data_IF_901911623355
#
_entry.id   IF_901911623355
#
_cell.length_a   1.000
_cell.length_b   1.000
_cell.length_c   1.000
_cell.angle_alpha   90.00
_cell.angle_beta   90.00
_cell.angle_gamma   90.00
#
_symmetry.space_group_name_H-M   'P 1'
#
loop_
_entity.id
_entity.type
_entity.pdbx_description
1 polymer ?
#
# COMPACT_ATOMS: atom_id res chain seq x y z
N UNK A 1 -32.36 20.19 50.36
CA UNK A 1 -31.20 21.00 51.02
C UNK A 1 -30.98 21.48 49.88
N UNK A 2 -31.56 22.91 49.16
CA UNK A 2 -31.09 23.26 47.83
C UNK A 2 -29.16 23.91 47.75
N UNK A 3 -29.00 23.52 46.44
CA UNK A 3 -27.46 24.05 46.54
C UNK A 3 -27.70 25.23 45.16
N UNK A 4 -26.99 26.01 46.37
CA UNK A 4 -26.93 27.47 46.27
C UNK A 4 -25.68 28.06 44.86
N UNK A 5 -25.58 28.30 44.12
CA UNK A 5 -25.18 28.73 42.90
C UNK A 5 -23.92 29.10 43.16
N UNK A 6 -23.79 29.27 44.20
CA UNK A 6 -21.86 29.49 45.09
C UNK A 6 -21.36 28.46 45.30
N UNK A 7 -22.17 27.04 45.73
CA UNK A 7 -21.88 25.93 46.08
C UNK A 7 -21.70 24.45 45.06
N UNK A 8 -21.86 24.92 43.48
CA UNK A 8 -21.49 24.61 42.31
C UNK A 8 -20.32 24.66 41.35
N UNK A 9 -19.61 26.25 41.85
CA UNK A 9 -18.67 26.92 41.30
C UNK A 9 -17.55 26.40 42.03
N UNK A 10 -17.84 25.88 43.62
CA UNK A 10 -16.60 25.14 44.18
C UNK A 10 -16.47 23.83 43.75
N UNK A 11 -17.23 23.35 43.39
CA UNK A 11 -17.61 21.80 43.16
C UNK A 11 -16.86 21.42 41.64
N UNK A 12 -16.92 22.63 40.90
CA UNK A 12 -16.08 22.72 39.07
C UNK A 12 -14.44 23.31 39.76
N UNK A 13 -14.15 24.09 40.69
CA UNK A 13 -12.87 24.28 41.01
C UNK A 13 -11.88 22.91 41.42
N UNK A 14 -12.53 22.30 42.12
CA UNK A 14 -12.00 21.24 42.83
C UNK A 14 -12.21 20.33 41.75
N UNK A 15 -12.89 20.04 40.43
CA UNK A 15 -12.69 19.30 39.53
C UNK A 15 -12.12 19.09 38.92
N UNK A 16 -11.78 20.75 38.27
CA UNK A 16 -10.68 21.02 36.82
C UNK A 16 -9.58 20.75 37.59
N UNK A 17 -8.83 20.89 39.13
CA UNK A 17 -7.74 20.18 39.38
C UNK A 17 -7.12 19.11 38.86
N UNK A 18 -8.27 18.03 39.48
CA UNK A 18 -8.17 16.95 38.93
C UNK A 18 -8.28 15.97 37.88
N UNK A 19 -9.05 17.12 36.98
CA UNK A 19 -8.47 16.80 35.31
C UNK A 19 -7.17 17.38 34.61
N UNK A 20 -6.72 18.16 35.03
CA UNK A 20 -5.83 18.55 35.11
C UNK A 20 -4.45 17.38 35.09
N UNK A 21 -4.40 17.12 36.94
CA UNK A 21 -3.41 15.84 36.86
C UNK A 21 -3.79 14.36 36.37
N UNK A 22 -5.46 14.57 36.06
CA UNK A 22 -6.08 13.52 35.11
C UNK A 22 -5.54 13.10 34.17
N UNK A 23 -5.31 14.20 33.43
CA UNK A 23 -4.88 14.53 31.71
C UNK A 23 -3.42 14.29 31.87
N UNK A 24 -2.67 14.73 32.28
CA UNK A 24 -1.38 14.64 32.39
C UNK A 24 -0.91 12.89 32.78
N UNK A 25 -1.95 12.30 33.13
CA UNK A 25 -1.91 10.82 33.79
C UNK A 25 -2.73 10.16 32.58
N UNK A 26 -3.27 10.74 32.33
CA UNK A 26 -3.72 10.17 30.75
C UNK A 26 -3.13 10.74 29.24
N UNK A 27 -2.06 11.37 29.44
CA UNK A 27 -1.47 11.82 28.66
C UNK A 27 -0.23 10.43 28.27
N UNK A 28 -0.04 10.42 29.77
CA UNK A 28 0.94 8.87 30.19
C UNK A 28 1.22 7.95 29.81
N UNK A 29 -0.33 7.68 30.44
CA UNK A 29 -1.09 6.38 30.34
C UNK A 29 -0.99 5.91 28.53
N UNK A 30 -1.61 6.97 27.98
CA UNK A 30 -1.91 7.08 26.68
C UNK A 30 -0.88 6.65 26.23
N UNK A 31 0.20 7.49 26.08
CA UNK A 31 1.88 7.10 25.30
C UNK A 31 1.77 5.96 25.76
N UNK A 32 2.27 5.22 26.88
CA UNK A 32 2.67 4.01 26.73
C UNK A 32 1.47 2.63 26.89
N UNK A 33 0.23 3.48 26.59
CA UNK A 33 -1.10 1.81 25.89
C UNK A 33 -0.98 1.45 25.00
N UNK A 34 -1.05 3.01 23.78
CA UNK A 34 -0.53 2.76 22.39
C UNK A 34 0.61 3.01 21.94
N UNK A 35 1.90 2.98 22.73
CA UNK A 35 3.07 2.61 22.64
C UNK A 35 3.86 1.39 22.76
N UNK A 36 2.69 0.35 23.18
CA UNK A 36 2.80 -0.79 23.28
C UNK A 36 3.52 -1.24 22.20
N UNK A 37 4.85 -1.81 22.39
CA UNK A 37 5.52 -2.17 20.60
C UNK A 37 4.42 -3.60 20.67
N UNK A 38 3.87 -4.00 20.16
CA UNK A 38 3.28 -4.91 19.92
C UNK A 38 4.55 -5.87 19.16
N UNK A 39 4.99 -7.16 18.96
CA UNK A 39 6.49 -7.96 18.84
C UNK A 39 6.73 -7.74 17.70
N UNK A 40 5.38 -7.62 16.78
CA UNK A 40 5.81 -7.60 15.54
C UNK A 40 6.05 -6.09 14.93
N UNK A 41 5.97 -5.21 15.30
CA UNK A 41 6.39 -4.19 15.23
C UNK A 41 7.62 -3.46 15.26
N UNK A 42 8.11 -4.50 16.03
CA UNK A 42 9.72 -4.25 16.24
C UNK A 42 10.94 -4.88 15.55
N UNK A 43 10.36 -5.58 14.82
CA UNK A 43 10.75 -6.33 13.90
C UNK A 43 11.55 -6.44 12.80
N UNK A 44 10.69 -5.36 12.38
CA UNK A 44 11.12 -4.57 10.48
C UNK A 44 12.71 -5.06 11.11
N UNK A 45 13.45 -5.34 9.77
CA UNK A 45 14.87 -5.15 9.61
C UNK A 45 14.96 -3.30 9.54
N UNK A 46 15.53 -2.95 10.57
CA UNK A 46 15.81 -1.53 11.13
C UNK A 46 15.90 -0.51 9.51
N UNK A 47 16.65 -0.73 8.70
CA UNK A 47 17.29 0.10 7.89
C UNK A 47 16.92 -0.01 6.55
N UNK A 48 16.14 -1.06 6.15
CA UNK A 48 15.61 -1.26 4.79
C UNK A 48 14.59 -0.39 4.59
N UNK A 49 14.38 0.41 3.06
CA UNK A 49 13.60 1.02 2.68
C UNK A 49 12.96 0.22 1.17
N UNK A 50 12.24 -0.53 1.23
CA UNK A 50 11.71 -1.05 0.51
C UNK A 50 11.09 -0.53 -0.72
N UNK A 51 11.27 -1.03 -2.12
CA UNK A 51 10.49 -0.05 -3.34
C UNK A 51 10.44 -1.21 -4.47
N UNK A 52 9.41 -0.83 -5.03
CA UNK A 52 8.72 -2.09 -6.04
C UNK A 52 9.10 -0.76 -7.54
N UNK A 53 9.34 -1.46 -8.44
CA UNK A 53 9.80 -0.33 -10.28
C UNK A 53 8.93 -1.59 -10.99
N UNK A 54 7.78 -1.18 -11.88
CA UNK A 54 7.20 -1.82 -13.07
C UNK A 54 7.62 -1.22 -14.24
N UNK A 55 8.80 -2.22 -14.97
CA UNK A 55 9.09 -1.58 -16.11
C UNK A 55 8.16 -2.42 -17.39
N UNK A 56 7.08 -1.23 -18.01
CA UNK A 56 6.15 -1.12 -18.44
C UNK A 56 6.47 -1.49 -20.17
N UNK A 57 7.62 -0.96 -20.57
CA UNK A 57 8.12 -1.71 -21.52
C UNK A 57 8.11 -2.95 -21.70
N UNK A 58 8.56 -4.17 -20.90
CA UNK A 58 8.51 -5.43 -20.54
C UNK A 58 7.49 -5.98 -20.31
N UNK A 59 6.53 -5.08 -19.69
CA UNK A 59 4.92 -5.88 -18.90
C UNK A 59 4.18 -6.31 -20.46
N UNK A 60 3.93 -7.66 -20.56
CA UNK A 60 3.07 -8.13 -21.83
C UNK A 60 1.66 -8.41 -21.24
N UNK A 61 1.70 -8.05 -19.91
CA UNK A 61 -0.03 -8.46 -19.19
C UNK A 61 -0.31 -9.57 -18.90
N UNK A 62 0.75 -11.25 -18.90
CA UNK A 62 0.03 -12.14 -18.65
C UNK A 62 -0.40 -12.74 -17.38
N UNK A 63 -0.45 -11.70 -16.64
CA UNK A 63 -1.27 -11.76 -15.00
C UNK A 63 -0.30 -12.79 -14.56
N UNK A 64 0.39 -13.46 -14.61
CA UNK A 64 1.51 -14.13 -13.70
C UNK A 64 1.73 -13.95 -12.31
N UNK A 65 2.24 -12.42 -12.47
CA UNK A 65 2.62 -11.73 -10.83
C UNK A 65 0.89 -11.66 -10.54
N UNK A 66 -0.29 -11.73 -10.90
CA UNK A 66 -0.92 -11.56 -9.86
C UNK A 66 -1.66 -13.23 -9.50
N UNK A 67 -1.70 -14.29 -10.46
CA UNK A 67 -1.78 -15.55 -10.12
C UNK A 67 -0.29 -16.09 -9.29
N UNK A 68 0.35 -15.84 -9.05
CA UNK A 68 1.37 -16.17 -8.17
C UNK A 68 1.17 -15.41 -6.94
N UNK A 69 0.96 -13.97 -6.73
CA UNK A 69 0.38 -13.21 -5.49
C UNK A 69 -1.21 -13.72 -5.15
N UNK A 70 -2.18 -14.40 -5.30
CA UNK A 70 -3.24 -14.90 -5.12
C UNK A 70 -2.97 -16.40 -4.57
N UNK A 71 -1.91 -17.44 -5.18
CA UNK A 71 -1.93 -18.77 -4.86
C UNK A 71 -0.67 -18.55 -3.55
N UNK A 72 0.21 -17.72 -3.33
CA UNK A 72 0.90 -17.56 -2.22
C UNK A 72 0.18 -17.08 -0.88
N UNK A 73 -0.20 -16.14 -1.44
CA UNK A 73 -1.23 -15.30 -0.51
C UNK A 73 -2.70 -16.14 0.20
N UNK A 74 -3.30 -17.27 -0.62
CA UNK A 74 -4.89 -17.74 -0.74
C UNK A 74 -5.91 -16.44 -0.77
N UNK A 75 -5.29 -15.48 -1.73
CA UNK A 75 -6.15 -14.51 -2.04
C UNK A 75 -7.94 -15.09 -2.38
N UNK A 76 -8.52 -14.43 -1.33
CA UNK A 76 -10.15 -14.53 -1.66
C UNK A 76 -10.35 -14.79 -3.55
N UNK A 77 -11.13 -15.86 -4.01
CA UNK A 77 -11.61 -15.71 -5.09
C UNK A 77 -12.45 -14.14 -5.32
N UNK A 78 -12.63 -13.46 -6.95
CA UNK A 78 -12.66 -12.00 -7.44
C UNK A 78 -12.00 -11.04 -6.47
N UNK A 79 -10.99 -11.31 -5.65
CA UNK A 79 -10.19 -10.60 -5.27
C UNK A 79 -8.57 -10.59 -6.23
N UNK A 80 -8.07 -9.28 -6.54
CA UNK A 80 -6.83 -9.46 -6.64
C UNK A 80 -5.98 -8.56 -6.00
N UNK A 81 -4.98 -8.46 -5.20
CA UNK A 81 -3.96 -7.29 -4.69
C UNK A 81 -3.11 -7.28 -6.33
N UNK A 82 -2.80 -7.30 -6.86
CA UNK A 82 -1.99 -6.89 -7.97
C UNK A 82 -2.77 -7.10 -9.30
N UNK A 83 -3.49 -5.84 -10.17
CA UNK A 83 -4.48 -6.00 -10.96
C UNK A 83 -3.95 -5.64 -12.29
N UNK A 84 -3.72 -6.17 -13.16
CA UNK A 84 -2.97 -5.93 -13.87
C UNK A 84 -4.15 -4.93 -15.36
N UNK A 85 -3.97 -3.49 -15.42
CA UNK A 85 -4.98 -2.87 -16.45
C UNK A 85 -3.89 -2.63 -17.81
N UNK A 86 -4.97 -3.02 -18.74
CA UNK A 86 -4.54 -2.91 -19.89
C UNK A 86 -5.01 -1.38 -20.69
N UNK A 87 -4.14 -0.33 -20.64
CA UNK A 87 -4.33 0.36 -20.82
C UNK A 87 -3.66 1.05 -22.41
N UNK A 88 -5.35 1.49 -23.27
CA UNK A 88 -5.18 2.03 -24.57
C UNK A 88 -5.68 3.39 -24.31
N UNK A 89 -4.91 4.47 -24.13
CA UNK A 89 -5.62 5.81 -23.88
C UNK A 89 -5.56 6.62 -25.42
N UNK A 90 -5.33 6.30 -26.60
CA UNK A 90 -5.71 6.45 -27.59
C UNK A 90 -5.58 5.76 -28.41
N UNK A 91 -5.83 5.40 -29.95
CA UNK A 91 -5.84 4.89 -31.40
C UNK A 91 -4.06 5.09 -31.75
N UNK A 92 -3.68 5.89 -31.14
CA UNK A 92 -2.29 5.41 -31.73
C UNK A 92 -1.27 6.36 -30.60
N UNK A 93 -1.51 5.76 -29.39
CA UNK A 93 -0.68 5.76 -28.16
C UNK A 93 -0.02 4.07 -28.11
N UNK A 94 -0.79 3.31 -28.60
CA UNK A 94 -0.46 2.14 -28.47
C UNK A 94 -1.03 1.19 -26.97
N UNK A 95 -0.97 0.06 -26.87
CA UNK A 95 -1.70 -0.77 -25.70
C UNK A 95 -0.35 -1.28 -25.18
N UNK A 96 -0.07 -0.51 -23.68
CA UNK A 96 0.32 -1.56 -22.98
C UNK A 96 -0.31 -1.58 -21.20
N UNK A 97 0.44 -2.30 -20.92
CA UNK A 97 -0.21 -3.36 -19.46
C UNK A 97 0.40 -2.74 -18.49
N UNK A 98 -0.76 -2.31 -17.38
CA UNK A 98 0.16 -1.66 -16.23
C UNK A 98 -0.55 -2.49 -14.99
N UNK A 99 0.36 -3.10 -14.39
CA UNK A 99 0.39 -4.36 -12.81
C UNK A 99 0.04 -3.03 -12.05
N UNK A 100 -0.77 -3.16 -10.84
CA UNK A 100 -0.99 -2.05 -9.91
C UNK A 100 -1.23 -2.71 -8.26
N UNK A 101 -0.57 -3.12 -7.83
CA UNK A 101 -0.46 -3.24 -6.19
C UNK A 101 -1.13 -1.90 -5.11
N UNK A 102 -0.69 -2.30 -4.26
CA UNK A 102 -0.56 -1.25 -3.03
C UNK A 102 0.58 -0.36 -3.33
N UNK A 103 0.95 0.93 -3.21
CA UNK A 103 1.93 1.71 -3.58
C UNK A 103 2.53 1.99 -2.26
N UNK A 104 2.35 1.70 -0.75
CA UNK A 104 2.90 1.03 0.30
C UNK A 104 3.46 3.10 0.46
N UNK A 105 2.88 3.87 0.34
CA UNK A 105 2.67 5.05 0.28
C UNK A 105 3.55 5.50 1.29
N UNK A 106 4.49 6.62 1.44
CA UNK A 106 4.92 7.34 2.60
C UNK A 106 4.42 8.33 3.68
N UNK A 107 3.45 9.10 3.14
CA UNK A 107 2.26 9.43 3.26
C UNK A 107 1.21 9.22 3.18
N UNK A 108 0.66 7.52 3.85
CA UNK A 108 -0.57 7.06 3.73
C UNK A 108 -1.72 7.54 4.25
N UNK A 109 -2.48 7.93 3.38
CA UNK A 109 -4.06 8.61 3.82
C UNK A 109 -4.77 7.37 4.73
N UNK A 110 -4.78 6.27 4.04
CA UNK A 110 -5.62 5.12 4.60
C UNK A 110 -4.97 4.46 6.26
N UNK A 111 -3.15 4.78 6.64
CA UNK A 111 -3.08 4.31 7.74
C UNK A 111 -3.81 6.06 8.88
N UNK A 112 -3.97 7.10 8.14
CA UNK A 112 -4.11 8.02 8.72
C UNK A 112 -5.79 7.99 9.24
N UNK A 113 -6.42 7.34 8.04
CA UNK A 113 -7.46 6.68 8.04
C UNK A 113 -7.92 5.79 9.02
N UNK A 114 -7.71 5.09 9.85
CA UNK A 114 -7.80 4.00 10.63
C UNK A 114 -7.95 4.39 11.63
N UNK A 115 -9.50 4.39 12.54
CA UNK A 115 -9.53 4.82 13.96
C UNK A 115 -8.67 3.73 14.86
N UNK A 116 -8.53 1.95 14.55
CA UNK A 116 -8.28 1.14 15.40
C UNK A 116 -6.53 0.94 15.42
N UNK A 117 -6.13 1.31 14.73
CA UNK A 117 -4.43 1.57 14.11
C UNK A 117 -4.30 -0.21 13.34
N UNK A 118 -5.28 -0.86 12.92
CA UNK A 118 -4.77 -2.25 12.13
C UNK A 118 -4.38 -1.89 10.61
N UNK A 119 -4.46 -0.72 10.20
CA UNK A 119 -3.61 0.33 9.13
C UNK A 119 -2.59 0.33 9.85
N UNK A 120 -1.51 0.53 9.55
CA UNK A 120 -0.04 0.54 10.27
C UNK A 120 1.06 0.75 9.31
N UNK A 121 2.07 1.85 9.32
CA UNK A 121 3.55 1.84 8.25
C UNK A 121 4.90 1.40 9.52
N UNK A 122 4.97 0.51 8.97
CA UNK A 122 6.31 -0.10 9.29
C UNK A 122 7.53 1.51 8.97
N UNK A 123 8.75 0.87 9.94
CA UNK A 123 9.89 1.61 9.47
C UNK A 123 10.55 1.35 8.03
N UNK A 124 10.18 0.25 7.52
CA UNK A 124 10.95 -0.36 6.62
C UNK A 124 9.89 0.36 5.22
N UNK A 125 8.94 0.96 5.49
CA UNK A 125 8.20 1.62 4.48
C UNK A 125 7.09 1.14 3.87
N UNK A 126 7.13 -0.46 4.73
CA UNK A 126 6.04 -1.27 4.56
C UNK A 126 4.19 -0.89 5.12
N UNK A 127 3.52 -0.29 4.53
CA UNK A 127 1.78 -0.15 5.15
C UNK A 127 1.35 -1.67 5.17
N UNK A 128 1.20 -2.37 6.28
CA UNK A 128 0.40 -3.12 6.56
C UNK A 128 -0.88 -3.18 6.91
N UNK A 129 -1.21 -4.36 6.96
CA UNK A 129 -2.99 -5.05 7.60
C UNK A 129 -2.46 -5.82 8.72
N UNK A 130 -3.72 -5.43 9.93
CA UNK A 130 -3.72 -6.44 10.71
C UNK A 130 -5.13 -6.64 10.94
N UNK A 131 -5.49 -8.38 10.39
CA UNK A 131 -6.89 -8.55 10.47
C UNK A 131 -7.35 -8.46 12.04
N UNK A 132 -6.80 -8.94 12.68
CA UNK A 132 -6.64 -9.21 14.40
C UNK A 132 -7.56 -7.44 14.93
N UNK A 133 -6.99 -6.91 14.25
CA UNK A 133 -7.39 -5.71 15.08
C UNK A 133 -8.37 -4.59 14.42
N UNK A 134 -8.65 -5.26 12.65
CA UNK A 134 -9.49 -4.91 12.03
C UNK A 134 -11.14 -4.75 12.24
N UNK A 135 -12.07 -3.64 12.12
CA UNK A 135 -13.39 -3.78 12.59
C UNK A 135 -14.06 -3.68 11.26
N UNK A 136 -13.50 -3.25 9.49
CA UNK A 136 -14.36 -3.67 8.92
C UNK A 136 -15.03 -2.00 8.42
N UNK A 137 -14.05 -1.41 8.92
CA UNK A 137 -15.15 0.04 8.90
C UNK A 137 -14.89 0.41 7.39
N UNK A 138 -14.26 0.03 6.56
CA UNK A 138 -13.90 0.47 5.37
C UNK A 138 -12.94 1.88 4.70
N UNK A 139 -12.70 2.83 6.21
CA UNK A 139 -12.50 4.18 5.92
C UNK A 139 -11.39 4.07 4.94
N UNK A 140 -10.35 2.90 5.54
CA UNK A 140 -9.27 2.82 4.19
C UNK A 140 -9.30 2.78 2.81
N UNK A 141 -10.01 2.16 2.67
CA UNK A 141 -10.87 1.89 0.97
C UNK A 141 -10.85 3.08 0.63
N UNK A 142 -11.84 3.92 1.37
CA UNK A 142 -12.36 5.11 0.61
C UNK A 142 -11.47 6.26 0.42
N UNK A 143 -10.35 6.24 1.38
CA UNK A 143 -9.00 7.04 1.63
C UNK A 143 -8.06 6.77 0.40
N UNK A 144 -8.27 5.32 -0.22
CA UNK A 144 -7.13 4.87 -1.47
C UNK A 144 -7.41 5.46 -2.56
N UNK A 145 -6.52 6.43 -3.42
CA UNK A 145 -6.52 7.12 -4.62
C UNK A 145 -6.25 5.87 -5.71
N UNK A 146 -5.80 5.29 -5.01
CA UNK A 146 -5.17 3.69 -5.61
C UNK A 146 -6.06 2.57 -5.74
N UNK A 147 -6.96 2.79 -5.63
CA UNK A 147 -8.34 1.19 -5.04
C UNK A 147 -7.74 0.15 -5.08
N UNK A 148 -6.45 -0.32 -4.08
CA UNK A 148 -5.65 -0.85 -3.48
C UNK A 148 -6.09 -1.97 -2.77
N UNK A 149 -7.23 -1.83 -2.02
CA UNK A 149 -7.32 -2.36 -0.62
C UNK A 149 -9.33 -3.46 -1.35
N UNK A 150 -9.16 -4.54 -0.73
CA UNK A 150 -10.41 -5.30 -0.98
C UNK A 150 -11.01 -5.20 0.21
N UNK A 151 -12.06 -5.81 0.29
CA UNK A 151 -12.84 -6.07 1.78
C UNK A 151 -13.69 -7.59 1.40
N UNK A 152 -13.42 -8.11 2.82
CA UNK A 152 -14.22 -9.50 2.74
C UNK A 152 -15.46 -9.20 3.26
N UNK A 153 -16.37 -9.50 2.16
CA UNK A 153 -18.05 -9.26 2.22
C UNK A 153 -18.81 -10.37 2.85
N UNK A 154 -18.09 -11.93 2.32
CA UNK A 154 -18.17 -13.41 2.72
C UNK A 154 -17.51 -13.77 3.70
N UNK A 155 -17.66 -14.66 4.12
CA UNK A 155 -16.50 -15.66 4.57
C UNK A 155 -15.96 -16.20 3.50
N UNK A 156 -14.25 -15.82 3.16
CA UNK A 156 -13.22 -16.60 2.35
C UNK A 156 -13.62 -17.96 2.08
N UNK A 157 -13.65 -18.97 0.81
CA UNK A 157 -13.43 -20.15 1.12
C UNK A 157 -12.37 -20.19 1.64
N UNK A 158 -11.48 -21.04 2.33
CA UNK A 158 -10.25 -21.81 2.73
C UNK A 158 -9.96 -23.03 1.98
N UNK A 159 -8.43 -22.85 2.21
CA UNK A 159 -7.83 -24.50 1.78
C UNK A 159 -7.31 -25.31 2.66
N UNK A 160 -6.87 -25.97 3.23
CA UNK A 160 -5.91 -27.02 4.30
C UNK A 160 -4.84 -26.18 4.76
N UNK A 161 -4.11 -25.99 3.88
CA UNK A 161 -2.84 -24.87 3.71
C UNK A 161 -3.14 -23.79 4.31
N UNK A 162 -3.92 -22.83 4.01
CA UNK A 162 -4.18 -21.71 4.75
C UNK A 162 -4.98 -21.78 6.14
N UNK A 163 -5.80 -22.89 6.50
CA UNK A 163 -5.84 -23.36 7.84
C UNK A 163 -4.74 -23.36 8.79
N UNK A 164 -3.60 -24.09 7.92
CA UNK A 164 -2.54 -25.02 8.92
C UNK A 164 -1.54 -23.65 9.05
N UNK A 165 -1.71 -22.29 8.72
CA UNK A 165 -0.69 -21.45 9.13
C UNK A 165 -1.45 -20.91 10.55
N UNK A 166 -0.66 -19.87 11.18
CA UNK A 166 -0.80 -18.84 11.93
C UNK A 166 -0.77 -17.77 11.25
N UNK A 167 -2.14 -17.03 11.97
CA UNK A 167 -1.91 -15.98 11.51
C UNK A 167 -1.20 -15.12 12.02
N UNK A 168 -0.64 -14.11 11.17
CA UNK A 168 -0.13 -12.70 11.81
C UNK A 168 -0.21 -11.64 10.23
N UNK A 169 0.30 -10.40 10.91
CA UNK A 169 -0.12 -9.71 9.34
C UNK A 169 0.83 -9.19 8.43
N UNK A 170 2.04 -10.12 8.52
CA UNK A 170 2.89 -10.28 7.25
C UNK A 170 2.42 -11.08 6.52
N UNK A 171 1.52 -12.49 6.49
CA UNK A 171 1.10 -13.20 5.92
C UNK A 171 -0.21 -12.61 5.37
N UNK A 172 -1.11 -12.03 6.47
CA UNK A 172 -2.18 -12.14 6.26
C UNK A 172 -3.49 -12.94 6.04
N UNK A 173 -3.07 -14.12 6.36
CA UNK A 173 -3.91 -15.13 6.10
C UNK A 173 -4.05 -16.48 7.90
N UNK A 174 -5.06 -17.08 7.75
CA UNK A 174 -6.12 -17.30 7.12
C UNK A 174 -6.77 -15.83 7.55
N UNK A 175 -7.62 -16.07 6.60
CA UNK A 175 -8.93 -14.76 5.73
C UNK A 175 -10.33 -14.81 6.34
N UNK A 176 -10.70 -13.24 6.66
CA UNK A 176 -11.57 -13.54 7.91
C UNK A 176 -13.13 -12.45 6.87
N UNK A 177 -14.16 -12.69 6.81
CA UNK A 177 -14.83 -11.60 6.99
C UNK A 177 -14.84 -10.63 7.72
N UNK A 178 -15.24 -9.32 7.11
CA UNK A 178 -15.53 -8.20 7.39
C UNK A 178 -14.16 -7.62 8.00
N UNK A 179 -12.84 -7.78 7.24
CA UNK A 179 -11.77 -7.83 7.38
C UNK A 179 -11.34 -7.19 6.04
N UNK A 180 -10.09 -5.91 5.97
CA UNK A 180 -9.27 -5.64 4.68
C UNK A 180 -8.33 -6.40 4.75
N UNK A 181 -7.87 -6.68 3.45
CA UNK A 181 -6.93 -6.87 2.55
C UNK A 181 -6.19 -5.89 1.34
N UNK A 182 -5.06 -6.46 1.18
CA UNK A 182 -4.10 -5.69 0.24
C UNK A 182 -2.69 -6.08 0.36
N UNK A 183 -1.86 -6.07 -0.97
CA UNK A 183 -0.65 -6.52 -1.22
C UNK A 183 0.38 -5.87 0.41
N UNK A 184 1.24 -7.18 0.81
CA UNK A 184 2.27 -6.73 1.90
C UNK A 184 3.52 -6.76 1.45
N UNK A 185 3.73 -6.15 0.35
CA UNK A 185 4.98 -6.63 -0.01
C UNK A 185 5.85 -7.83 0.27
N UNK A 186 5.32 -8.94 0.40
CA UNK A 186 5.50 -10.24 0.72
C UNK A 186 6.79 -10.48 2.22
N UNK A 187 6.56 -9.55 3.39
CA UNK A 187 7.68 -9.51 4.42
C UNK A 187 8.23 -10.99 4.58
N UNK A 188 7.56 -11.73 4.33
CA UNK A 188 8.09 -13.27 5.20
C UNK A 188 9.04 -13.49 3.84
N UNK A 189 9.38 -13.18 2.66
CA UNK A 189 10.19 -13.62 1.87
C UNK A 189 10.75 -12.77 1.85
N UNK A 190 11.17 -11.22 2.23
CA UNK A 190 11.97 -10.91 2.41
C UNK A 190 12.81 -10.76 3.49
N UNK A 191 12.09 -11.57 4.63
CA UNK A 191 13.20 -12.25 5.71
C UNK A 191 14.03 -12.97 5.03
N UNK A 192 13.13 -14.24 3.85
CA UNK A 192 14.07 -15.00 3.75
C UNK A 192 15.40 -14.68 2.23
N UNK A 193 15.50 -13.12 2.47
CA UNK A 193 16.47 -12.89 1.47
C UNK A 193 16.09 -13.02 0.07
N UNK A 194 14.42 -13.44 -0.22
CA UNK A 194 14.26 -13.63 -1.56
C UNK A 194 13.43 -12.48 -1.91
N UNK A 195 13.27 -12.41 -3.42
CA UNK A 195 12.47 -11.19 -4.21
C UNK A 195 10.56 -11.59 -3.69
N UNK A 196 9.95 -10.56 -3.67
CA UNK A 196 8.53 -11.03 -3.80
C UNK A 196 7.79 -11.64 -4.57
N UNK A 197 7.41 -12.75 -4.59
CA UNK A 197 6.37 -13.53 -5.48
C UNK A 197 6.15 -12.93 -6.56
N UNK A 198 5.50 -11.88 -6.74
CA UNK A 198 4.88 -11.22 -7.87
C UNK A 198 6.65 -11.05 -9.01
N UNK A 199 7.53 -10.52 -7.78
CA UNK A 199 8.80 -10.28 -8.80
C UNK A 199 9.36 -11.66 -9.17
N UNK A 200 9.64 -12.71 -8.55
CA UNK A 200 10.43 -13.67 -8.87
C UNK A 200 9.43 -14.58 -9.73
N UNK A 201 8.03 -14.78 -10.07
CA UNK A 201 7.05 -15.21 -11.06
C UNK A 201 7.16 -13.92 -12.16
N UNK A 202 7.71 -13.31 -12.31
CA UNK A 202 7.69 -12.33 -13.92
C UNK A 202 8.45 -12.66 -14.50
N UNK A 203 8.21 -13.91 -15.33
CA UNK A 203 9.04 -14.19 -16.61
C UNK A 203 9.26 -13.26 -17.88
N UNK A 204 9.27 -11.56 -17.76
CA UNK A 204 9.65 -10.61 -18.69
C UNK A 204 10.55 -10.06 -17.85
N UNK A 205 10.55 -10.33 -16.72
CA UNK A 205 11.04 -9.49 -15.73
C UNK A 205 11.40 -7.73 -15.69
N UNK A 206 9.92 -7.71 -15.44
CA UNK A 206 9.20 -6.80 -15.58
C UNK A 206 9.04 -5.75 -14.53
N UNK A 207 9.52 -6.81 -13.08
CA UNK A 207 8.57 -6.76 -11.56
C UNK A 207 10.40 -6.19 -10.98
N UNK A 208 10.79 -5.76 -10.92
CA UNK A 208 11.93 -5.00 -9.78
C UNK A 208 12.09 -4.96 -8.35
N UNK A 209 12.28 -5.63 -7.55
CA UNK A 209 12.15 -4.82 -5.99
C UNK A 209 13.58 -4.78 -5.66
N UNK A 210 13.78 -4.01 -4.39
CA UNK A 210 14.91 -3.26 -3.79
C UNK A 210 14.75 -2.92 -2.66
N UNK A 211 16.26 -2.25 -2.55
CA UNK A 211 16.40 -1.26 -0.99
C UNK A 211 16.71 0.69 -1.98
N UNK A 212 15.80 1.28 -1.17
CA UNK A 212 15.83 2.33 -1.84
C UNK A 212 17.19 2.95 -1.20
N UNK A 213 17.99 2.60 0.06
CA UNK A 213 18.96 2.89 0.64
C UNK A 213 20.44 2.67 0.10
N UNK A 214 20.08 1.68 -0.19
CA UNK A 214 21.03 0.88 -1.24
C UNK A 214 21.59 1.41 -3.08
N UNK A 215 20.19 2.27 -3.12
CA UNK A 215 20.11 3.28 -4.39
C UNK A 215 19.91 1.30 -5.95
N UNK A 216 19.51 0.20 -5.19
CA UNK A 216 19.21 -0.94 -5.93
C UNK A 216 18.34 -1.33 -5.75
N UNK A 217 17.44 -2.27 -7.13
CA UNK A 217 16.46 -2.93 -7.72
C UNK A 217 17.00 -3.69 -8.65
N UNK A 218 15.98 -5.23 -8.29
CA UNK A 218 16.26 -6.24 -9.15
C UNK A 218 15.14 -7.23 -9.77
N UNK A 219 15.18 -7.74 -10.59
CA UNK A 219 14.56 -8.35 -10.71
C UNK A 219 14.69 -10.18 -11.13
N UNK A 220 13.84 -11.16 -11.85
CA UNK A 220 13.73 -12.16 -11.54
C UNK A 220 14.77 -12.73 -12.37
N UNK A 221 15.29 -12.12 -13.17
CA UNK A 221 16.64 -12.31 -14.22
C UNK A 221 17.75 -11.91 -13.87
N UNK A 222 17.25 -12.02 -12.70
CA UNK A 222 19.26 -11.08 -12.17
C UNK A 222 19.32 -9.68 -12.26
N UNK A 223 18.92 -8.72 -13.31
CA UNK A 223 18.94 -7.91 -13.75
C UNK A 223 19.10 -6.74 -12.50
N UNK A 224 19.84 -5.79 -12.07
CA UNK A 224 19.80 -5.05 -11.11
C UNK A 224 20.21 -3.49 -11.85
N UNK A 225 19.42 -2.70 -11.36
CA UNK A 225 19.09 -1.00 -11.79
C UNK A 225 19.36 -0.46 -10.86
N UNK A 226 19.82 1.06 -11.12
CA UNK A 226 19.90 1.96 -9.87
C UNK A 226 18.32 2.64 -9.79
N UNK A 227 18.21 3.04 -8.64
CA UNK A 227 16.71 3.40 -8.46
C UNK A 227 16.70 4.71 -8.53
N UNK A 228 17.90 5.53 -8.46
CA UNK A 228 18.35 6.47 -8.62
C UNK A 228 18.10 7.15 -9.96
N UNK A 229 19.10 6.26 -11.11
CA UNK A 229 19.06 6.16 -12.60
C UNK A 229 17.26 6.36 -12.90
N UNK A 230 16.49 5.53 -12.59
CA UNK A 230 14.78 5.25 -12.66
C UNK A 230 13.99 6.76 -12.20
N UNK A 231 14.61 6.92 -11.34
CA UNK A 231 13.64 8.35 -11.17
C UNK A 231 13.79 9.56 -11.85
N UNK A 232 15.46 9.70 -12.31
CA UNK A 232 15.96 10.95 -12.78
C UNK A 232 16.38 10.63 -13.72
N UNK A 233 16.79 9.97 -14.58
CA UNK A 233 17.14 9.75 -16.06
C UNK A 233 16.53 8.47 -16.67
N UNK A 234 15.38 8.03 -16.26
CA UNK A 234 14.73 6.89 -16.96
C UNK A 234 13.16 7.11 -17.08
N UNK A 235 12.61 8.54 -16.88
CA UNK A 235 11.23 8.98 -16.87
C UNK A 235 10.69 8.00 -15.75
N UNK A 236 11.00 7.60 -14.99
CA UNK A 236 10.21 6.81 -13.79
C UNK A 236 9.70 7.88 -12.95
N UNK A 237 8.10 7.50 -13.16
CA UNK A 237 7.06 7.79 -12.35
C UNK A 237 6.16 7.04 -11.82
N UNK A 238 5.68 8.03 -10.23
CA UNK A 238 4.78 7.24 -9.61
C UNK A 238 2.89 7.83 -9.97
N UNK A 239 1.65 6.97 -9.82
CA UNK A 239 0.87 7.25 -9.84
C UNK A 239 0.54 8.11 -8.98
N UNK A 240 -0.31 9.17 -9.15
CA UNK A 240 -0.97 10.72 -8.66
C UNK A 240 0.18 11.27 -7.68
N UNK A 241 1.00 11.17 -8.11
CA UNK A 241 1.81 12.16 -7.38
C UNK A 241 1.29 13.29 -6.82
N UNK A 242 0.70 14.37 -7.49
CA UNK A 242 -0.02 15.72 -7.16
C UNK A 242 -1.37 15.29 -6.06
N UNK A 243 -1.26 13.79 -5.39
CA UNK A 243 -1.97 14.16 -4.08
C UNK A 243 -1.10 13.89 -3.04
N UNK A 244 0.21 13.81 -3.77
CA UNK A 244 1.21 13.91 -2.13
C UNK A 244 1.47 13.08 -0.78
N UNK A 245 1.19 11.62 -1.48
CA UNK A 245 0.43 10.59 -0.99
C UNK A 245 2.08 9.68 -0.83
N UNK A 246 3.06 10.10 -1.97
CA UNK A 246 4.51 9.08 -2.16
C UNK A 246 4.56 8.18 -2.13
N UNK A 247 4.14 7.51 -3.24
CA UNK A 247 4.05 6.21 -3.26
C UNK A 247 5.42 5.43 -3.54
N UNK A 248 5.98 4.44 -2.93
CA UNK A 248 6.78 3.92 -3.01
C UNK A 248 6.88 2.74 -4.26
N UNK A 249 6.22 2.36 -5.34
CA UNK A 249 5.97 2.22 -6.16
C UNK A 249 6.29 2.64 -7.14
N UNK A 250 7.37 2.53 -8.15
CA UNK A 250 7.54 3.20 -9.67
C UNK A 250 7.38 3.06 -10.46
N UNK A 251 6.88 3.64 -12.03
CA UNK A 251 6.65 3.12 -12.96
C UNK A 251 7.81 3.57 -14.00
N UNK A 252 8.33 2.45 -14.54
CA UNK A 252 9.37 2.57 -15.91
C UNK A 252 8.13 3.28 -17.47
N UNK A 253 8.51 4.01 -18.05
CA UNK A 253 7.52 4.64 -19.34
C UNK A 253 7.59 3.03 -20.12
N UNK A 254 6.62 2.98 -20.74
CA UNK A 254 5.90 1.76 -21.82
C UNK A 254 6.95 1.94 -22.97
N UNK A 255 7.53 1.07 -23.62
CA UNK A 255 8.65 1.25 -24.82
C UNK A 255 7.24 1.86 -26.07
N UNK A 256 6.21 1.23 -26.10
CA UNK A 256 5.57 1.61 -27.68
C UNK A 256 4.36 3.18 -27.63
N UNK A 257 4.58 3.97 -26.35
CA UNK A 257 3.79 4.88 -26.22
C UNK A 257 4.17 5.88 -27.10
N UNK A 258 3.44 6.26 -28.67
CA UNK A 258 3.78 7.16 -29.34
C UNK A 258 3.24 8.62 -28.99
N UNK A 259 3.71 9.40 -27.88
CA UNK A 259 3.39 10.34 -27.79
C UNK A 259 2.88 11.66 -29.34
N UNK A 260 1.76 12.19 -29.45
CA UNK A 260 1.23 12.74 -30.23
C UNK A 260 2.10 13.60 -30.52
N UNK A 261 2.57 13.66 -32.00
CA UNK A 261 4.12 14.41 -32.73
C UNK A 261 2.93 16.04 -32.92
N UNK A 262 3.25 16.82 -32.95
CA UNK A 262 2.86 17.77 -33.82
C UNK A 262 2.46 17.09 -35.12
N UNK A 263 1.08 17.81 -35.32
CA UNK A 263 0.37 18.11 -36.78
C UNK A 263 1.23 18.34 -38.08
N UNK A 264 1.03 18.00 -39.52
CA UNK A 264 2.02 18.35 -40.37
C UNK A 264 1.83 19.96 -40.60
N UNK A 265 1.03 20.93 -39.84
CA UNK A 265 1.10 22.21 -39.17
C UNK A 265 2.18 22.21 -38.66
N UNK A 266 3.15 21.53 -37.25
CA UNK A 266 3.49 21.55 -36.42
C UNK A 266 2.83 22.38 -35.07
N UNK A 267 1.31 22.15 -34.89
CA UNK A 267 1.04 22.31 -34.23
C UNK A 267 0.72 21.23 -33.26
N UNK A 268 0.97 21.14 -31.84
CA UNK A 268 0.15 19.85 -30.69
C UNK A 268 -1.03 19.82 -31.22
N UNK A 269 -1.69 18.29 -31.37
CA UNK A 269 -2.86 17.75 -31.27
C UNK A 269 -3.15 17.90 -30.24
N UNK A 270 -4.24 18.56 -30.13
CA UNK A 270 -4.62 18.77 -28.53
C UNK A 270 -5.54 17.55 -28.23
N UNK A 271 -5.41 16.38 -27.62
CA UNK A 271 -6.30 15.54 -27.15
C UNK A 271 -7.47 16.27 -26.24
N UNK A 272 -8.69 16.02 -27.15
CA UNK A 272 -9.91 15.79 -26.54
C UNK A 272 -10.01 14.92 -25.37
N UNK A 273 -9.78 15.42 -24.57
CA UNK A 273 -10.17 14.71 -22.69
C UNK A 273 -11.88 13.77 -23.11
N UNK A 274 -12.69 14.43 -23.65
CA UNK A 274 -13.81 13.87 -23.87
C UNK A 274 -14.55 13.78 -22.62
N UNK A 275 -13.97 15.49 -22.11
CA UNK A 275 -15.40 15.69 -20.81
C UNK A 275 -16.57 15.71 -21.24
N UNK A 276 -17.33 14.74 -21.22
CA UNK A 276 -18.79 14.48 -21.31
C UNK A 276 -19.68 14.88 -19.87
N UNK A 277 -20.07 16.06 -20.18
CA UNK A 277 -20.97 16.54 -18.95
C UNK A 277 -21.75 15.58 -18.48
#
# INVERSE_FOLDING_TARGET
>A
MALTRRGLFSFFARGATAVVAGGSVWKLATKNVFAGTLPWRSKAPTNQKWVMVFDLAKCDGCGDCTKACNKMHYVPPMQEWIKVYEVADNPTAGEYYMPRPCMHCDNPPCVRACPVGATFKRTDGIVMQDNDRCIGCRECIAQCPYSARSFNWAEPPHTAGELAAVYSPENMYPHRKGTIEKCGFCPHMLRAGKLPVCASACTMGAVYFGDELEDAVTNSKGETIQLSKVTKRGAGFRLLEELGTEPRVYYLPPANRKYPGPDEKGQLVQIDLGRNS
#
